data_IF_010599019304
#
_entry.id   IF_010599019304
#
_cell.length_a   1.000
_cell.length_b   1.000
_cell.length_c   1.000
_cell.angle_alpha   90.00
_cell.angle_beta   90.00
_cell.angle_gamma   90.00
#
_symmetry.space_group_name_H-M   'P 1'
#
loop_
_entity.id
_entity.type
_entity.pdbx_description
1 polymer ?
#
# COMPACT_ATOMS: atom_id res chain seq x y z
N UNK A 1 51.35 12.77 21.41
CA UNK A 1 50.74 12.56 20.05
C UNK A 1 49.94 12.02 19.52
N UNK A 2 48.67 11.97 19.90
CA UNK A 2 47.50 10.45 20.10
C UNK A 2 46.70 11.47 18.91
N UNK A 3 46.42 10.71 18.57
CA UNK A 3 45.46 10.79 17.03
C UNK A 3 44.20 9.39 17.64
N UNK A 4 43.42 9.35 18.24
CA UNK A 4 41.92 8.80 18.22
C UNK A 4 41.45 8.45 16.58
N UNK A 5 41.18 7.58 16.50
CA UNK A 5 40.43 7.01 15.32
C UNK A 5 39.06 6.94 15.68
N UNK A 6 37.94 7.48 15.55
CA UNK A 6 36.69 7.78 15.97
C UNK A 6 35.82 6.49 15.00
N UNK A 7 35.17 5.56 15.01
CA UNK A 7 34.14 4.77 14.26
C UNK A 7 33.52 5.30 13.81
N UNK A 8 33.05 5.89 12.85
CA UNK A 8 31.55 6.49 12.28
C UNK A 8 30.91 5.43 11.91
N UNK A 9 29.88 4.86 12.62
CA UNK A 9 28.95 4.04 12.96
C UNK A 9 27.64 4.09 12.03
N UNK A 10 28.04 3.96 10.42
CA UNK A 10 26.90 4.12 9.21
C UNK A 10 25.28 3.75 9.88
N UNK A 11 24.54 4.39 9.96
CA UNK A 11 22.86 4.04 10.38
C UNK A 11 22.81 3.69 8.65
N UNK A 12 23.03 2.63 8.40
CA UNK A 12 22.12 1.89 7.42
C UNK A 12 20.90 1.48 8.15
N UNK A 13 19.99 2.50 7.38
CA UNK A 13 18.42 2.58 7.87
C UNK A 13 18.18 1.76 7.03
N UNK A 14 17.55 0.66 7.04
CA UNK A 14 17.22 -0.81 6.18
C UNK A 14 15.45 -0.16 5.63
N UNK A 15 15.64 0.27 4.30
CA UNK A 15 14.34 0.67 3.47
C UNK A 15 14.03 -1.08 3.25
N UNK A 16 14.50 -1.60 3.24
CA UNK A 16 14.49 -3.03 3.26
C UNK A 16 13.18 -3.73 3.68
N UNK A 17 12.63 -2.73 5.33
CA UNK A 17 11.89 -3.68 5.82
C UNK A 17 10.43 -2.75 5.20
N UNK A 18 10.49 -1.70 5.12
CA UNK A 18 9.11 -0.78 4.47
C UNK A 18 8.61 -1.19 3.18
N UNK A 19 9.47 -2.31 2.64
CA UNK A 19 8.56 -2.95 1.65
C UNK A 19 8.59 -4.11 1.17
N UNK A 20 9.08 -4.88 2.19
CA UNK A 20 9.31 -6.49 2.53
C UNK A 20 7.83 -6.93 2.96
N UNK A 21 7.19 -5.61 4.08
CA UNK A 21 6.18 -6.03 4.15
C UNK A 21 4.58 -6.00 3.45
N UNK A 22 4.92 -5.44 2.48
CA UNK A 22 3.90 -5.02 1.55
C UNK A 22 3.60 -6.85 0.27
N UNK A 23 5.15 -7.32 0.03
CA UNK A 23 5.04 -8.46 -0.73
C UNK A 23 5.12 -9.81 -0.08
N UNK A 24 4.68 -9.96 1.04
CA UNK A 24 4.98 -10.86 1.15
C UNK A 24 3.51 -11.87 2.31
N UNK A 25 2.32 -11.52 1.97
CA UNK A 25 1.34 -11.77 2.15
C UNK A 25 0.89 -13.41 1.38
N UNK A 26 1.37 -13.38 0.30
CA UNK A 26 1.04 -15.01 -0.48
C UNK A 26 2.01 -16.21 -0.50
N UNK A 27 1.74 -17.23 0.14
CA UNK A 27 2.14 -18.44 0.25
C UNK A 27 3.14 -18.87 1.36
N UNK A 28 2.37 -19.11 2.59
CA UNK A 28 2.74 -21.20 2.50
C UNK A 28 1.15 -21.52 3.16
N UNK A 29 1.14 -22.17 2.62
CA UNK A 29 -0.05 -23.65 3.65
C UNK A 29 1.03 -24.69 4.78
N UNK A 30 0.03 -24.26 5.40
CA UNK A 30 0.64 -25.63 6.67
C UNK A 30 0.48 -27.07 5.89
N UNK A 31 0.87 -27.78 6.59
CA UNK A 31 0.84 -29.20 6.24
C UNK A 31 1.66 -29.82 7.92
N UNK A 32 0.78 -30.34 8.95
CA UNK A 32 1.17 -31.05 9.94
C UNK A 32 1.71 -32.41 9.89
N UNK A 33 2.52 -32.84 10.10
CA UNK A 33 2.98 -34.44 10.70
C UNK A 33 4.58 -34.65 11.24
N UNK A 34 5.02 -34.84 12.49
CA UNK A 34 5.50 -35.79 13.31
C UNK A 34 6.63 -35.22 13.71
N UNK A 35 7.51 -35.39 15.32
CA UNK A 35 8.21 -34.42 16.35
C UNK A 35 9.97 -35.03 16.67
N UNK A 36 10.77 -34.85 17.21
CA UNK A 36 10.91 -33.43 17.62
C UNK A 36 12.29 -33.69 17.74
N UNK A 37 13.21 -32.95 16.59
CA UNK A 37 14.87 -32.53 16.93
C UNK A 37 15.25 -31.18 16.58
N UNK A 38 15.47 -31.11 17.85
CA UNK A 38 15.98 -29.27 17.93
C UNK A 38 17.45 -28.66 17.07
N UNK A 39 16.92 -27.72 16.25
CA UNK A 39 17.60 -26.34 15.48
C UNK A 39 16.79 -25.22 15.67
N UNK A 40 17.22 -24.64 16.33
CA UNK A 40 17.31 -23.09 16.10
C UNK A 40 16.03 -22.49 15.74
N UNK A 41 15.23 -22.35 16.51
CA UNK A 41 13.47 -21.73 16.31
C UNK A 41 13.98 -19.67 16.34
N UNK A 42 14.00 -19.37 14.45
CA UNK A 42 14.05 -18.33 14.74
C UNK A 42 12.99 -17.85 15.27
N UNK A 43 13.17 -16.64 16.13
CA UNK A 43 12.61 -15.87 17.10
C UNK A 43 11.30 -15.11 15.85
N UNK A 44 10.13 -15.79 15.52
CA UNK A 44 9.07 -15.64 14.56
C UNK A 44 8.34 -14.40 16.26
N UNK A 45 8.56 -13.04 15.55
CA UNK A 45 7.77 -12.19 16.32
C UNK A 45 6.60 -12.48 16.92
N UNK A 46 6.04 -12.47 17.81
CA UNK A 46 4.54 -13.23 18.12
C UNK A 46 3.70 -12.32 17.71
N UNK A 47 2.75 -12.73 16.59
CA UNK A 47 1.32 -11.79 16.22
C UNK A 47 0.81 -11.87 17.12
N UNK A 48 0.04 -10.98 17.58
CA UNK A 48 -0.72 -10.71 18.66
C UNK A 48 -2.07 -11.23 18.65
N UNK A 49 -2.59 -11.16 17.15
CA UNK A 49 -3.84 -11.39 17.10
C UNK A 49 -3.80 -12.12 15.71
N UNK A 50 -4.28 -13.63 16.13
CA UNK A 50 -4.50 -14.49 14.75
C UNK A 50 -5.34 -14.10 13.74
N UNK A 51 -5.43 -14.73 12.48
CA UNK A 51 -6.31 -14.46 11.30
C UNK A 51 -7.92 -14.18 11.34
N UNK A 52 -8.22 -15.11 12.63
CA UNK A 52 -9.67 -15.47 12.97
C UNK A 52 -9.84 -14.54 14.27
N UNK A 53 -9.09 -13.81 15.17
CA UNK A 53 -9.13 -13.29 16.43
C UNK A 53 -9.73 -12.09 16.12
N UNK A 54 -10.80 -11.87 16.88
CA UNK A 54 -11.42 -10.00 16.50
C UNK A 54 -11.30 -9.63 17.49
N UNK A 55 -10.30 -8.18 17.66
CA UNK A 55 -10.10 -7.28 18.89
C UNK A 55 -11.18 -6.78 19.16
N UNK A 56 -11.12 -6.21 20.32
CA UNK A 56 -12.44 -5.36 20.99
C UNK A 56 -13.01 -4.40 19.96
N UNK A 57 -14.08 -4.16 20.25
CA UNK A 57 -14.78 -3.23 19.25
C UNK A 57 -14.41 -1.77 18.98
N UNK A 58 -13.57 -1.03 20.25
CA UNK A 58 -13.14 0.55 20.16
C UNK A 58 -11.54 0.03 19.31
N UNK A 59 -11.12 -0.94 19.75
CA UNK A 59 -9.72 -0.99 18.97
C UNK A 59 -9.53 -1.48 17.90
N UNK A 60 -10.61 -2.14 16.96
CA UNK A 60 -10.61 -2.92 15.39
C UNK A 60 -11.03 -1.31 15.17
N UNK A 61 -11.98 -0.27 15.52
CA UNK A 61 -12.47 0.78 14.78
C UNK A 61 -11.04 1.62 14.69
N UNK A 62 -10.31 2.53 15.48
CA UNK A 62 -9.09 2.55 15.42
C UNK A 62 -8.41 1.99 14.45
N UNK A 63 -8.04 0.73 14.17
CA UNK A 63 -7.10 0.05 13.58
C UNK A 63 -7.33 -0.21 12.16
N UNK A 64 -9.31 -0.31 11.65
CA UNK A 64 -9.36 0.04 10.92
C UNK A 64 -9.23 1.21 10.13
N UNK A 65 -9.91 2.63 11.04
CA UNK A 65 -9.32 3.81 10.45
C UNK A 65 -7.60 4.02 9.85
N UNK A 66 -7.18 3.46 10.64
CA UNK A 66 -5.42 3.63 10.47
C UNK A 66 -5.33 2.92 9.06
N UNK A 67 -5.89 1.40 8.79
CA UNK A 67 -5.38 1.32 7.94
C UNK A 67 -6.11 2.07 6.49
N UNK A 68 -7.18 2.42 7.00
CA UNK A 68 -7.96 2.78 5.27
C UNK A 68 -7.28 4.66 4.87
N UNK A 69 -6.51 4.90 6.17
CA UNK A 69 -5.95 6.49 5.77
C UNK A 69 -4.29 5.93 5.27
N UNK A 70 -3.82 4.66 5.34
CA UNK A 70 -2.62 4.20 4.86
C UNK A 70 -2.87 3.88 2.98
N UNK A 71 -4.20 3.34 3.00
CA UNK A 71 -4.55 2.67 1.79
C UNK A 71 -5.31 3.84 1.03
N UNK A 72 -5.72 4.41 1.00
CA UNK A 72 -6.47 5.75 0.74
C UNK A 72 -5.42 6.80 0.13
N UNK A 73 -3.96 6.87 0.59
CA UNK A 73 -3.31 7.47 0.13
C UNK A 73 -2.42 6.97 -1.44
N UNK A 74 -1.98 6.05 -1.19
CA UNK A 74 -1.91 4.68 -2.66
C UNK A 74 -3.03 4.73 -3.75
N UNK A 75 -3.89 4.67 -3.08
CA UNK A 75 -5.41 4.16 -4.49
C UNK A 75 -5.91 5.93 -4.77
N UNK A 76 -5.90 6.95 -4.15
CA UNK A 76 -5.90 8.24 -4.75
C UNK A 76 -4.41 8.45 -5.94
N UNK A 77 -4.03 7.94 -5.81
CA UNK A 77 -2.16 8.58 -6.20
C UNK A 77 -2.22 7.86 -7.65
N UNK A 78 -2.97 6.54 -7.98
CA UNK A 78 -2.58 6.09 -9.05
C UNK A 78 -3.82 6.27 -9.85
N UNK A 79 -4.70 6.08 -9.77
CA UNK A 79 -5.84 7.07 -11.20
C UNK A 79 -5.72 8.57 -10.85
N UNK A 80 -5.02 9.18 -10.20
CA UNK A 80 -4.32 10.75 -10.65
C UNK A 80 -3.44 10.65 -11.48
N UNK A 81 -2.77 9.76 -11.25
CA UNK A 81 -1.34 9.87 -12.42
C UNK A 81 -1.67 9.32 -13.43
N UNK A 82 -3.00 8.40 -13.64
CA UNK A 82 -3.40 7.75 -14.98
C UNK A 82 -3.93 8.80 -15.96
N UNK A 83 -5.08 9.76 -14.91
CA UNK A 83 -5.97 10.63 -15.63
C UNK A 83 -4.89 12.02 -15.81
N UNK A 84 -3.84 12.17 -15.84
CA UNK A 84 -2.74 13.08 -16.15
C UNK A 84 -2.06 12.59 -17.37
N UNK A 85 -2.38 11.55 -17.98
CA UNK A 85 -2.15 11.27 -19.68
C UNK A 85 -3.49 10.59 -20.29
N UNK A 86 -4.27 10.91 -19.82
CA UNK A 86 -5.61 11.21 -19.81
C UNK A 86 -6.30 12.13 -20.85
N UNK A 87 -5.79 13.49 -20.98
CA UNK A 87 -5.80 14.42 -20.98
C UNK A 87 -6.93 15.56 -20.95
N UNK A 88 -7.24 15.33 -19.44
CA UNK A 88 -7.70 15.49 -18.66
C UNK A 88 -7.19 17.14 -17.83
N UNK A 89 -8.08 18.16 -17.69
CA UNK A 89 -7.51 19.19 -17.26
C UNK A 89 -7.77 19.14 -15.74
N UNK A 90 -6.72 19.97 -14.60
CA UNK A 90 -6.65 19.76 -13.37
C UNK A 90 -8.48 20.02 -12.59
N UNK A 91 -8.82 21.60 -13.01
CA UNK A 91 -10.17 21.51 -12.70
C UNK A 91 -11.34 21.35 -12.99
N UNK A 92 -10.80 19.72 -14.05
CA UNK A 92 -12.42 19.69 -14.77
C UNK A 92 -12.87 18.29 -13.50
N UNK A 93 -14.20 18.63 -13.04
CA UNK A 93 -14.76 17.77 -11.91
C UNK A 93 -14.77 16.52 -12.26
N UNK A 94 -14.84 15.82 -13.33
CA UNK A 94 -14.76 14.26 -13.74
C UNK A 94 -13.42 13.68 -13.23
N UNK A 95 -12.54 14.52 -12.64
CA UNK A 95 -11.60 13.98 -11.52
C UNK A 95 -11.82 13.14 -10.66
N UNK A 96 -12.82 13.98 -9.61
CA UNK A 96 -13.21 13.52 -8.44
C UNK A 96 -14.27 12.39 -8.37
N UNK A 97 -15.22 12.18 -10.06
CA UNK A 97 -15.75 11.17 -10.37
C UNK A 97 -14.89 9.92 -10.36
N UNK A 98 -14.14 9.81 -11.09
CA UNK A 98 -12.95 8.70 -11.16
C UNK A 98 -12.65 8.35 -10.01
N UNK A 99 -11.95 8.88 -9.04
CA UNK A 99 -11.02 8.49 -7.66
C UNK A 99 -11.94 7.93 -6.41
N UNK A 100 -13.51 8.56 -6.50
CA UNK A 100 -14.49 8.14 -5.94
C UNK A 100 -14.88 6.92 -6.17
N UNK A 101 -15.16 6.58 -7.29
CA UNK A 101 -15.84 5.10 -8.00
C UNK A 101 -14.33 4.36 -7.80
N UNK A 102 -12.97 4.73 -7.96
CA UNK A 102 -11.71 3.64 -7.27
C UNK A 102 -12.05 3.66 -5.49
N UNK A 103 -12.19 4.24 -5.50
CA UNK A 103 -12.37 3.98 -3.50
C UNK A 103 -13.41 3.16 -3.44
N UNK A 104 -14.56 3.44 -4.12
CA UNK A 104 -15.99 2.73 -3.80
C UNK A 104 -16.04 1.56 -4.17
N UNK A 105 -15.60 0.86 -5.59
CA UNK A 105 -15.50 -0.38 -5.61
C UNK A 105 -14.52 -0.81 -5.61
N UNK A 106 -13.37 0.21 -4.46
CA UNK A 106 -11.98 -1.20 -3.91
C UNK A 106 -12.87 -1.17 -2.64
N UNK A 107 -13.84 -0.54 -2.22
CA UNK A 107 -14.22 -1.38 -0.86
C UNK A 107 -15.65 -2.56 -0.90
N UNK A 108 -15.89 -2.41 -2.26
CA UNK A 108 -16.80 -3.68 -2.40
C UNK A 108 -16.19 -4.76 -2.87
N UNK A 109 -15.07 -4.61 -3.67
CA UNK A 109 -13.98 -5.98 -4.19
C UNK A 109 -13.64 -6.54 -2.68
N UNK A 110 -13.06 -5.87 -1.93
CA UNK A 110 -12.25 -5.97 -0.35
C UNK A 110 -13.49 -6.56 0.56
N UNK A 111 -15.25 -6.00 0.39
CA UNK A 111 -16.03 -6.74 1.29
C UNK A 111 -16.36 -8.05 0.36
N UNK A 112 -16.33 -8.39 -0.77
CA UNK A 112 -16.45 -9.37 -1.85
C UNK A 112 -14.86 -10.46 -1.68
N UNK A 113 -14.22 -10.17 -1.23
CA UNK A 113 -12.84 -10.94 -1.14
C UNK A 113 -12.62 -11.46 0.15
N UNK A 114 -13.14 -10.75 1.39
CA UNK A 114 -13.19 -11.47 2.43
C UNK A 114 -14.37 -12.23 3.09
N UNK A 115 -15.78 -12.02 2.16
CA UNK A 115 -16.72 -12.93 2.67
C UNK A 115 -16.38 -14.25 1.21
N UNK A 116 -16.29 -13.93 0.11
CA UNK A 116 -17.20 -14.90 -0.52
C UNK A 116 -15.30 -15.35 -1.17
N UNK A 117 -14.62 -14.67 -1.57
CA UNK A 117 -12.91 -15.39 -1.91
C UNK A 117 -12.39 -16.21 -0.90
N UNK A 118 -11.04 -15.26 -0.70
CA UNK A 118 -9.94 -16.54 0.09
C UNK A 118 -10.05 -16.52 1.59
N UNK A 119 -11.23 -15.61 2.14
CA UNK A 119 -11.47 -15.53 3.44
C UNK A 119 -10.07 -14.35 3.96
N UNK A 120 -9.13 -14.41 3.84
CA UNK A 120 -8.02 -13.48 4.19
C UNK A 120 -8.60 -12.28 4.33
N UNK A 121 -7.92 -10.77 5.20
CA UNK A 121 -8.16 -10.17 5.26
C UNK A 121 -7.24 -9.18 4.28
N UNK A 122 -7.55 -9.30 3.12
CA UNK A 122 -6.27 -8.36 2.42
C UNK A 122 -7.37 -7.41 1.45
N UNK A 123 -6.95 -6.01 1.91
CA UNK A 123 -7.36 -4.69 1.17
C UNK A 123 -7.23 -4.96 -0.37
N UNK A 124 -8.14 -4.95 -1.05
CA UNK A 124 -8.03 -5.17 -2.73
C UNK A 124 -8.24 -3.33 -2.92
N UNK A 125 -7.46 -2.82 -3.74
CA UNK A 125 -7.31 -1.63 -4.91
C UNK A 125 -6.76 -1.34 -6.01
N UNK A 126 -6.30 -0.32 -6.46
CA UNK A 126 -5.19 0.08 -7.17
C UNK A 126 -3.82 -0.01 -7.22
N UNK A 127 -3.12 -1.11 -8.56
CA UNK A 127 -2.10 -1.35 -8.16
C UNK A 127 -1.40 -0.34 -9.05
N UNK A 128 -0.08 0.04 -8.49
CA UNK A 128 1.04 0.39 -9.05
C UNK A 128 1.45 -0.29 -10.22
N UNK A 129 1.74 -1.44 -10.92
CA UNK A 129 1.87 -2.17 -11.86
C UNK A 129 1.51 -2.05 -13.29
N UNK A 130 0.19 -1.22 -12.82
CA UNK A 130 -0.70 -1.31 -14.24
C UNK A 130 -0.61 -0.10 -14.93
N UNK A 131 0.47 0.79 -13.95
CA UNK A 131 0.32 2.44 -14.36
C UNK A 131 1.62 2.56 -15.87
N UNK A 132 2.87 1.68 -15.72
CA UNK A 132 3.28 1.83 -16.54
C UNK A 132 2.69 0.74 -17.89
N UNK A 133 2.09 -0.20 -17.95
CA UNK A 133 1.50 -0.79 -19.16
C UNK A 133 0.52 0.51 -19.61
N UNK A 134 -0.08 1.15 -18.64
CA UNK A 134 -1.36 1.78 -19.14
C UNK A 134 -0.98 2.98 -19.85
N UNK A 135 -0.17 3.60 -19.72
CA UNK A 135 0.83 4.49 -20.00
C UNK A 135 1.59 4.42 -21.42
N UNK A 136 2.04 3.21 -21.48
CA UNK A 136 2.66 2.28 -22.59
C UNK A 136 1.23 2.39 -23.64
N UNK A 137 -0.34 1.55 -23.51
CA UNK A 137 -0.73 1.36 -24.29
C UNK A 137 -1.81 3.04 -24.88
N UNK A 138 -2.04 4.38 -23.90
CA UNK A 138 -2.42 5.42 -23.74
C UNK A 138 -1.32 5.98 -24.77
N UNK A 139 0.34 6.13 -24.82
CA UNK A 139 1.08 6.67 -25.69
C UNK A 139 1.41 6.15 -27.16
N UNK A 140 1.04 4.72 -27.25
CA UNK A 140 0.87 4.01 -28.87
C UNK A 140 -0.09 4.56 -29.46
N UNK A 141 -1.41 4.43 -28.77
CA UNK A 141 -3.40 4.32 -29.12
C UNK A 141 -3.31 6.07 -30.11
N UNK A 142 -2.61 6.77 -29.16
CA UNK A 142 -3.38 8.59 -29.23
C UNK A 142 -2.21 9.29 -29.09
N UNK A 143 -2.08 10.55 -29.86
CA UNK A 143 -1.35 11.47 -29.63
C UNK A 143 -0.99 11.66 -28.42
N UNK A 144 0.09 12.47 -27.98
CA UNK A 144 0.38 13.17 -26.62
C UNK A 144 0.05 14.08 -26.59
N UNK A 145 -1.01 14.03 -25.29
CA UNK A 145 -1.71 15.74 -25.00
C UNK A 145 -1.28 16.77 -25.04
N UNK A 146 0.03 17.19 -24.99
CA UNK A 146 0.53 18.50 -25.47
C UNK A 146 0.51 18.88 -26.73
N UNK A 147 -0.20 17.98 -27.64
CA UNK A 147 0.11 18.22 -29.29
C UNK A 147 -1.88 18.68 -29.36
N UNK A 148 -2.33 18.43 -28.24
CA UNK A 148 -3.83 19.20 -28.52
C UNK A 148 -3.99 20.40 -27.91
N UNK A 149 -4.77 21.16 -28.79
CA UNK A 149 -5.35 22.48 -28.36
C UNK A 149 -6.98 22.55 -27.19
N UNK A 150 -6.30 21.60 -26.06
CA UNK A 150 -7.50 21.57 -25.18
C UNK A 150 -8.42 22.85 -25.01
N UNK A 151 -7.90 24.01 -24.59
CA UNK A 151 -8.24 25.39 -24.06
C UNK A 151 -9.14 26.32 -25.30
N UNK A 152 -8.86 25.12 -26.50
CA UNK A 152 -9.42 26.09 -27.74
C UNK A 152 -11.08 25.03 -28.25
N UNK A 153 -11.01 23.90 -27.57
CA UNK A 153 -11.87 22.63 -27.60
C UNK A 153 -13.43 23.08 -26.84
N UNK A 154 -14.18 22.36 -27.20
CA UNK A 154 -15.81 22.76 -26.71
C UNK A 154 -15.62 21.84 -25.53
N UNK A 155 -16.26 21.86 -24.40
CA UNK A 155 -16.28 21.18 -23.40
C UNK A 155 -16.86 19.58 -23.74
N UNK A 156 -17.97 19.08 -24.88
CA UNK A 156 -18.15 18.29 -25.41
C UNK A 156 -16.99 17.38 -26.14
N UNK A 157 -16.09 17.92 -26.85
CA UNK A 157 -14.94 17.60 -27.37
C UNK A 157 -13.65 17.06 -26.36
N UNK A 158 -13.60 17.68 -25.16
CA UNK A 158 -12.77 18.16 -24.08
C UNK A 158 -13.26 16.04 -23.24
N UNK A 159 -14.13 15.95 -23.31
CA UNK A 159 -14.74 15.04 -22.79
C UNK A 159 -14.82 13.82 -23.69
N UNK A 160 -14.90 13.46 -25.02
CA UNK A 160 -14.64 12.91 -25.54
C UNK A 160 -13.44 12.24 -25.56
N UNK A 161 -12.59 12.87 -25.60
CA UNK A 161 -10.76 12.92 -25.65
C UNK A 161 -10.42 11.68 -24.32
N UNK A 162 -10.99 12.35 -23.35
CA UNK A 162 -10.31 11.22 -22.28
C UNK A 162 -11.61 10.07 -22.05
N UNK A 163 -12.83 10.17 -22.52
CA UNK A 163 -13.73 8.94 -22.46
C UNK A 163 -13.04 7.97 -23.87
N UNK A 164 -12.95 8.33 -24.76
CA UNK A 164 -11.73 7.28 -25.63
C UNK A 164 -10.89 6.60 -25.26
N UNK A 165 -9.86 7.45 -24.61
CA UNK A 165 -8.47 7.23 -24.06
C UNK A 165 -8.85 6.23 -22.75
N UNK A 166 -10.09 6.21 -21.65
CA UNK A 166 -10.58 5.45 -20.74
C UNK A 166 -11.47 4.38 -21.67
N UNK A 167 -11.85 4.33 -21.84
CA UNK A 167 -12.71 3.04 -22.86
C UNK A 167 -11.47 1.97 -23.30
N UNK A 168 -10.33 2.66 -23.97
CA UNK A 168 -9.09 1.56 -24.68
C UNK A 168 -8.79 0.99 -22.92
N UNK A 169 -8.49 1.60 -22.06
CA UNK A 169 -7.27 1.64 -20.81
C UNK A 169 -8.24 0.37 -20.08
N UNK A 170 -10.18 0.48 -19.92
CA UNK A 170 -10.98 -0.50 -19.39
C UNK A 170 -11.01 -1.54 -20.55
N UNK A 171 -11.08 -1.15 -21.22
CA UNK A 171 -11.18 -2.61 -22.58
C UNK A 171 -9.90 -3.81 -22.56
N UNK A 172 -8.65 -2.87 -22.14
CA UNK A 172 -7.54 -3.78 -22.19
C UNK A 172 -7.60 -4.29 -20.70
N UNK A 173 -7.74 -3.85 -19.85
CA UNK A 173 -7.94 -4.34 -18.45
C UNK A 173 -8.75 -5.37 -18.29
N UNK A 174 -10.11 -5.37 -18.85
CA UNK A 174 -10.93 -6.40 -18.77
C UNK A 174 -10.78 -7.48 -19.79
N UNK A 175 -10.01 -7.49 -21.10
CA UNK A 175 -9.82 -8.17 -21.57
C UNK A 175 -8.45 -9.47 -20.36
N UNK A 176 -7.37 -8.09 -20.05
CA UNK A 176 -6.66 -8.67 -19.06
C UNK A 176 -6.70 -9.68 -17.91
N UNK A 177 -7.92 -9.45 -17.33
CA UNK A 177 -8.91 -10.55 -16.68
C UNK A 177 -9.58 -10.98 -16.09
N UNK A 178 -9.91 -11.08 -17.98
CA UNK A 178 -10.97 -12.35 -18.33
C UNK A 178 -9.26 -13.02 -18.49
N UNK A 179 -8.48 -12.90 -19.61
CA UNK A 179 -7.49 -14.40 -19.18
C UNK A 179 -6.64 -14.60 -18.45
N UNK A 180 -6.71 -13.42 -17.32
CA UNK A 180 -5.86 -13.91 -15.82
C UNK A 180 -7.12 -15.07 -14.70
N UNK A 181 -8.54 -14.61 -15.11
CA UNK A 181 -9.43 -16.29 -15.00
C UNK A 181 -8.82 -17.07 -15.41
N UNK A 182 -9.05 -17.19 -16.80
CA UNK A 182 -8.84 -18.52 -16.92
C UNK A 182 -7.02 -19.14 -17.00
N UNK A 183 -6.29 -18.65 -16.91
CA UNK A 183 -4.91 -18.83 -16.19
C UNK A 183 -5.10 -18.98 -14.64
N UNK A 184 -5.40 -18.79 -13.63
CA UNK A 184 -6.26 -19.53 -12.51
C UNK A 184 -6.99 -20.97 -12.21
N UNK A 185 -8.15 -20.35 -13.45
CA UNK A 185 -8.82 -21.94 -13.26
C UNK A 185 -8.00 -23.20 -13.94
N UNK A 186 -7.47 -22.72 -15.12
CA UNK A 186 -6.59 -23.82 -15.44
C UNK A 186 -4.97 -24.29 -14.47
N UNK A 187 -4.90 -23.68 -13.20
CA UNK A 187 -3.98 -24.23 -12.70
C UNK A 187 -2.24 -24.03 -13.21
N UNK A 188 -2.43 -23.07 -14.06
CA UNK A 188 -0.91 -23.06 -14.72
C UNK A 188 -0.03 -21.68 -13.44
N UNK A 189 -1.42 -21.04 -13.05
CA UNK A 189 -0.61 -19.96 -12.11
C UNK A 189 0.15 -20.66 -10.90
N UNK A 190 -0.17 -22.35 -10.21
CA UNK A 190 0.59 -22.74 -9.55
C UNK A 190 2.03 -23.74 -10.16
N UNK A 191 1.76 -23.69 -11.43
CA UNK A 191 3.21 -24.58 -11.94
C UNK A 191 4.13 -23.16 -11.72
N UNK A 192 3.33 -21.99 -11.89
CA UNK A 192 3.98 -20.51 -12.69
C UNK A 192 4.85 -20.37 -11.04
N UNK A 193 3.82 -20.19 -9.76
CA UNK A 193 4.63 -20.15 -8.82
C UNK A 193 5.68 -21.02 -7.95
N UNK A 194 5.61 -22.17 -8.52
CA UNK A 194 7.07 -22.85 -8.26
C UNK A 194 7.99 -22.07 -8.72
N UNK A 195 7.95 -21.39 -10.24
CA UNK A 195 9.55 -20.72 -10.82
C UNK A 195 9.30 -19.50 -9.95
N UNK A 196 8.48 -18.82 -9.48
CA UNK A 196 8.75 -17.38 -9.20
C UNK A 196 9.02 -17.64 -7.84
N UNK A 197 10.97 -17.40 -7.23
CA UNK A 197 10.97 -17.40 -5.94
C UNK A 197 11.11 -16.10 -5.61
N UNK A 198 11.45 -15.62 -4.38
CA UNK A 198 11.39 -14.50 -3.55
C UNK A 198 12.62 -13.33 -4.67
N UNK A 199 13.90 -14.09 -4.90
CA UNK A 199 14.75 -13.47 -5.81
C UNK A 199 14.50 -13.16 -7.38
N UNK A 200 13.42 -13.35 -7.84
CA UNK A 200 12.74 -12.99 -9.22
C UNK A 200 11.79 -11.70 -8.76
N UNK A 201 11.02 -12.04 -7.47
CA UNK A 201 9.80 -10.98 -7.45
C UNK A 201 10.57 -9.74 -6.94
N UNK A 202 11.55 -9.61 -6.03
CA UNK A 202 11.81 -8.50 -5.20
C UNK A 202 12.71 -7.06 -6.14
N UNK A 203 13.35 -8.16 -7.20
CA UNK A 203 14.26 -7.21 -8.31
C UNK A 203 13.11 -6.56 -9.23
N UNK A 204 12.07 -7.62 -9.65
CA UNK A 204 10.92 -7.14 -10.46
C UNK A 204 9.78 -5.75 -9.74
N UNK A 205 9.66 -6.08 -8.50
CA UNK A 205 9.05 -5.01 -7.53
C UNK A 205 10.12 -4.26 -7.48
N UNK A 206 11.39 -3.49 -7.22
CA UNK A 206 12.03 -2.82 -7.58
C UNK A 206 12.35 -1.86 -8.38
N UNK A 207 12.01 -2.43 -9.54
CA UNK A 207 12.07 -2.20 -10.87
C UNK A 207 10.94 -1.64 -11.07
N UNK A 208 9.72 -1.93 -10.67
CA UNK A 208 8.17 -1.29 -10.97
C UNK A 208 8.42 -0.01 -9.80
N UNK A 209 8.59 -0.03 -9.08
CA UNK A 209 9.18 1.12 -7.93
C UNK A 209 10.13 1.85 -8.69
N UNK A 210 11.12 1.93 -9.43
CA UNK A 210 12.39 2.88 -10.04
C UNK A 210 12.01 3.65 -11.19
N UNK A 211 10.88 2.81 -11.98
CA UNK A 211 10.49 3.63 -13.14
C UNK A 211 9.17 4.85 -13.03
N UNK A 212 8.98 4.37 -11.13
CA UNK A 212 7.52 4.99 -11.35
C UNK A 212 8.51 6.46 -10.13
N UNK A 213 9.39 6.41 -9.72
CA UNK A 213 10.30 7.74 -9.37
C UNK A 213 10.22 9.11 -10.17
N UNK A 214 10.84 8.42 -11.74
CA UNK A 214 10.50 10.00 -12.35
C UNK A 214 9.28 10.70 -12.37
N UNK A 215 8.05 9.95 -12.42
CA UNK A 215 6.55 10.31 -12.02
C UNK A 215 6.38 11.47 -11.03
N UNK A 216 6.71 10.73 -10.02
CA UNK A 216 6.38 10.86 -8.23
C UNK A 216 7.34 11.93 -8.43
N UNK A 217 8.03 12.24 -8.44
CA UNK A 217 9.58 13.42 -8.82
C UNK A 217 9.62 14.73 -9.56
N UNK A 218 9.03 14.20 -10.46
CA UNK A 218 8.01 15.45 -11.43
C UNK A 218 7.01 16.00 -10.14
N UNK A 219 5.87 15.49 -9.99
CA UNK A 219 4.81 16.16 -9.62
C UNK A 219 5.36 16.43 -7.89
N UNK A 220 6.23 15.88 -7.08
CA UNK A 220 6.88 16.07 -5.93
C UNK A 220 7.49 17.88 -5.96
N UNK A 221 8.59 18.02 -7.37
CA UNK A 221 9.10 19.24 -7.87
C UNK A 221 8.45 20.26 -7.81
N UNK A 222 6.57 20.18 -8.10
CA UNK A 222 6.00 21.29 -8.15
C UNK A 222 5.97 21.75 -6.78
N UNK A 223 5.67 21.12 -5.58
CA UNK A 223 5.57 21.61 -4.60
C UNK A 223 6.77 20.78 -3.69
N UNK A 224 7.87 21.58 -4.15
CA UNK A 224 9.30 20.86 -3.47
C UNK A 224 9.20 21.29 -1.98
N UNK A 225 8.49 22.14 -1.66
CA UNK A 225 9.00 22.20 -0.18
C UNK A 225 7.77 21.43 0.81
N UNK A 226 6.14 21.71 -0.06
CA UNK A 226 5.67 20.90 0.81
C UNK A 226 6.06 19.05 1.22
N UNK A 227 6.59 18.71 -0.30
CA UNK A 227 7.10 17.11 -0.10
C UNK A 227 7.94 16.83 0.83
N UNK A 228 9.34 18.08 0.93
CA UNK A 228 10.45 18.19 1.40
C UNK A 228 10.08 18.18 3.00
N UNK A 229 8.82 18.86 3.62
CA UNK A 229 7.97 19.21 4.76
C UNK A 229 7.81 17.39 5.53
N UNK A 230 7.22 17.30 3.88
CA UNK A 230 6.30 15.69 4.76
C UNK A 230 7.62 14.36 5.14
N UNK A 231 8.22 14.71 4.51
CA UNK A 231 9.08 13.63 4.15
C UNK A 231 9.76 14.24 5.41
N UNK A 232 10.40 15.03 5.79
CA UNK A 232 11.38 15.58 7.22
C UNK A 232 10.38 15.18 8.13
N UNK A 233 9.36 15.65 8.34
CA UNK A 233 7.99 15.08 9.52
C UNK A 233 7.73 13.73 9.51
N UNK A 234 7.80 12.63 8.14
CA UNK A 234 7.64 11.39 8.20
C UNK A 234 9.10 10.43 9.10
N UNK A 235 10.09 11.47 8.94
CA UNK A 235 11.39 10.95 9.61
C UNK A 235 11.66 11.34 10.87
N UNK A 236 10.98 12.41 11.17
CA UNK A 236 11.17 12.48 12.92
C UNK A 236 9.97 12.11 13.45
N UNK A 237 9.02 11.98 12.63
CA UNK A 237 7.63 10.92 13.44
C UNK A 237 8.01 9.25 13.49
N UNK A 238 8.53 8.85 12.31
CA UNK A 238 9.04 7.48 12.27
C UNK A 238 10.42 7.38 13.68
N UNK A 239 11.28 8.19 13.41
CA UNK A 239 12.75 8.03 14.23
C UNK A 239 12.53 8.66 15.45
N UNK A 240 11.59 9.47 15.95
CA UNK A 240 12.01 10.22 17.15
C UNK A 240 10.85 10.00 17.77
N UNK A 241 9.28 9.86 17.55
CA UNK A 241 8.20 8.91 18.66
C UNK A 241 8.43 7.90 18.64
N UNK A 242 9.12 7.19 18.13
CA UNK A 242 9.38 5.90 18.64
C UNK A 242 10.26 5.62 20.10
N UNK A 243 10.58 6.91 20.37
CA UNK A 243 11.53 7.15 21.95
C UNK A 243 10.48 7.99 22.44
N UNK A 244 9.36 8.30 22.74
CA UNK A 244 8.78 9.29 23.20
C UNK A 244 7.58 8.66 23.79
N UNK A 245 7.47 8.60 25.34
CA UNK A 245 6.53 7.61 26.04
C UNK A 245 5.80 8.82 26.26
N UNK A 246 3.99 8.83 25.23
CA UNK A 246 3.29 10.10 24.87
C UNK A 246 2.66 9.10 26.62
N UNK A 247 2.22 10.06 27.42
CA UNK A 247 1.16 9.68 28.59
C UNK A 247 -0.51 10.03 27.86
N UNK A 248 -1.10 8.14 28.06
CA UNK A 248 -2.78 8.25 27.88
C UNK A 248 -3.18 8.04 28.90
N UNK A 249 -4.51 8.94 28.71
CA UNK A 249 -5.54 8.15 30.48
C UNK A 249 -5.72 6.74 29.66
N UNK A 250 -5.55 5.95 30.70
CA UNK A 250 -6.01 4.49 30.80
C UNK A 250 -7.25 4.19 31.94
N UNK A 251 -8.36 4.07 31.38
CA UNK A 251 -9.48 3.89 32.56
C UNK A 251 -9.74 2.56 32.96
N UNK A 252 -9.10 2.49 33.84
CA UNK A 252 -9.00 0.78 34.33
C UNK A 252 -10.56 0.85 35.35
N UNK A 253 -11.48 -0.19 35.19
CA UNK A 253 -12.68 -0.32 36.04
C UNK A 253 -12.22 -0.11 37.29
N UNK A 254 -12.44 0.37 38.44
CA UNK A 254 -12.14 0.39 39.80
C UNK A 254 -10.85 1.31 40.25
N UNK A 255 -10.58 1.78 39.61
CA UNK A 255 -9.38 2.29 39.66
C UNK A 255 -9.19 4.08 39.58
N UNK A 256 -10.33 4.44 38.46
CA UNK A 256 -10.40 5.71 38.04
C UNK A 256 -9.56 5.74 36.69
N UNK A 257 -9.30 7.32 35.86
CA UNK A 257 -8.37 7.54 35.10
C UNK A 257 -6.94 7.75 35.66
N UNK A 258 -5.95 6.60 35.53
CA UNK A 258 -4.49 6.68 35.37
C UNK A 258 -3.76 7.14 34.15
N UNK A 259 -2.72 8.14 34.36
CA UNK A 259 -2.22 8.31 33.50
C UNK A 259 -1.11 7.61 33.36
N UNK A 260 -1.35 6.73 32.54
CA UNK A 260 -0.09 5.59 31.88
C UNK A 260 1.04 5.86 31.15
N UNK A 261 2.19 6.03 31.06
CA UNK A 261 3.14 6.08 30.25
C UNK A 261 3.59 5.10 29.32
N UNK A 262 3.32 5.11 28.05
CA UNK A 262 3.77 4.12 27.37
C UNK A 262 3.65 4.71 25.75
N UNK A 263 5.12 4.08 25.09
CA UNK A 263 5.56 4.47 23.27
C UNK A 263 4.62 4.35 23.26
N UNK A 264 3.10 5.04 22.19
CA UNK A 264 2.04 5.06 21.58
C UNK A 264 2.77 4.72 20.44
N UNK A 265 3.31 4.83 19.81
CA UNK A 265 3.76 4.84 17.97
C UNK A 265 4.82 3.38 17.90
N UNK A 266 5.12 3.10 19.42
CA UNK A 266 5.99 1.36 19.01
C UNK A 266 4.60 -0.22 19.31
N UNK A 267 3.94 1.09 19.54
CA UNK A 267 2.47 0.27 19.93
C UNK A 267 1.61 0.70 18.35
N UNK A 268 2.11 1.17 17.63
CA UNK A 268 1.25 1.72 16.41
C UNK A 268 1.50 -0.03 15.67
N UNK A 269 2.39 -0.23 15.06
CA UNK A 269 3.01 -2.19 15.05
C UNK A 269 3.04 -2.77 16.17
N UNK A 270 2.86 -2.13 17.49
CA UNK A 270 2.97 -3.27 18.56
C UNK A 270 1.44 -2.92 19.62
N UNK A 271 0.34 -2.65 18.88
CA UNK A 271 -1.36 -3.02 19.31
C UNK A 271 -1.67 -3.87 17.92
N UNK A 272 -0.94 -4.18 16.82
CA UNK A 272 -1.27 -5.21 16.33
C UNK A 272 -0.44 -6.49 17.09
N UNK A 273 0.33 -6.02 18.45
CA UNK A 273 1.11 -6.99 19.25
C UNK A 273 0.88 -6.82 20.58
N UNK A 274 0.10 -6.40 21.34
CA UNK A 274 0.07 -5.96 22.92
C UNK A 274 -1.09 -6.37 23.52
N UNK A 275 -1.55 -7.38 24.62
CA UNK A 275 -2.02 -7.88 25.88
C UNK A 275 -3.57 -7.29 25.83
N UNK A 276 -3.96 -8.68 25.65
CA UNK A 276 -5.14 -9.09 26.52
C UNK A 276 -4.48 -9.20 27.72
N UNK A 277 -4.03 -9.23 28.50
CA UNK A 277 -3.52 -9.40 30.09
C UNK A 277 -4.74 -9.16 30.84
N UNK A 278 -6.20 -9.51 30.45
CA UNK A 278 -6.65 -9.63 32.00
C UNK A 278 -6.63 -10.72 33.09
N UNK A 279 -6.74 -10.04 34.52
CA UNK A 279 -6.31 -10.91 35.45
C UNK A 279 -7.70 -11.78 35.28
N UNK A 280 -7.21 -12.99 35.50
CA UNK A 280 -7.55 -14.15 36.05
C UNK A 280 -6.34 -14.90 37.15
#
# INVERSE_FOLDING_TARGET
>A
MTRSRTETKTTSVSFQSLFSTASTTAATTDDDDAPPDGTTRTKQLPLLYGTEESPPWPHCLVMAFQHYLVFIGGSIATPLLVISYMCMEASDPHRGDIVSSVIFVSGIITILQTTFGIRLPIIQGSNFAYVAPTIAILSTSFPPCDTLDLPSLTEEQRREQWQIRMREVQGAIAVSAVLQVFLGLSGAVGILLRFITPLTIVPSVTLLGLSLITVGAKQAASHWGISALTLVLLVILSQYLKTVLVPHPTYVKGKGVSLTRSPLFTYFPVSLGIRGGVNE
#
